data_IF_070921342541
#
_entry.id   IF_070921342541
#
_cell.length_a   1.000
_cell.length_b   1.000
_cell.length_c   1.000
_cell.angle_alpha   90.00
_cell.angle_beta   90.00
_cell.angle_gamma   90.00
#
_symmetry.space_group_name_H-M   'P 1'
#
loop_
_entity.id
_entity.type
_entity.pdbx_description
1 polymer ?
#
# COMPACT_ATOMS: atom_id res chain seq x y z
N UNK A 1 36.35 -12.40 36.04
CA UNK A 1 35.46 -13.44 35.74
C UNK A 1 33.46 -13.26 35.97
N UNK A 2 33.84 -13.54 36.91
CA UNK A 2 31.91 -12.43 37.41
C UNK A 2 31.90 -11.27 37.42
N UNK A 3 32.73 -10.33 37.27
CA UNK A 3 33.05 -8.68 37.11
C UNK A 3 33.24 -8.62 35.26
N UNK A 4 33.58 -9.56 34.66
CA UNK A 4 33.75 -9.08 33.41
C UNK A 4 32.89 -10.00 32.43
N UNK A 5 31.55 -10.01 33.28
CA UNK A 5 30.57 -10.58 32.30
C UNK A 5 29.59 -9.72 31.44
N UNK A 6 29.50 -10.19 30.35
CA UNK A 6 29.15 -9.11 28.86
C UNK A 6 27.43 -8.71 29.46
N UNK A 7 26.92 -10.08 30.09
CA UNK A 7 25.37 -9.89 30.41
C UNK A 7 24.86 -10.70 31.60
N UNK A 8 24.79 -9.57 32.99
CA UNK A 8 24.75 -10.58 34.01
C UNK A 8 23.53 -11.21 34.65
N UNK A 9 22.64 -10.81 33.38
CA UNK A 9 20.90 -11.24 33.80
C UNK A 9 20.77 -12.63 33.25
N UNK A 10 21.71 -13.04 31.89
CA UNK A 10 21.63 -13.86 31.38
C UNK A 10 22.63 -15.44 31.21
N UNK A 11 23.72 -14.62 31.64
CA UNK A 11 25.22 -15.50 31.14
C UNK A 11 25.64 -15.83 32.57
N UNK A 12 26.48 -16.86 32.93
CA UNK A 12 26.98 -17.06 34.21
C UNK A 12 28.44 -17.63 33.63
N UNK A 13 29.37 -17.33 34.19
CA UNK A 13 30.53 -17.56 34.03
C UNK A 13 31.20 -19.17 33.92
N UNK A 14 30.99 -19.96 32.65
CA UNK A 14 31.54 -21.59 32.81
C UNK A 14 32.95 -21.97 32.99
N UNK A 15 33.25 -22.85 33.44
CA UNK A 15 34.98 -23.21 33.31
C UNK A 15 35.08 -24.23 32.03
N UNK A 16 36.30 -23.54 31.35
CA UNK A 16 36.79 -24.48 30.17
C UNK A 16 38.05 -25.05 30.78
N UNK A 17 38.54 -25.84 31.12
CA UNK A 17 39.53 -26.52 30.99
C UNK A 17 40.46 -26.99 29.85
N UNK A 18 41.34 -27.11 29.33
CA UNK A 18 42.20 -27.37 27.78
C UNK A 18 41.56 -27.40 26.34
N UNK A 19 41.78 -28.02 25.54
CA UNK A 19 41.16 -28.01 24.18
C UNK A 19 39.56 -29.36 24.57
N UNK A 20 40.03 -29.91 24.99
CA UNK A 20 38.39 -31.01 25.18
C UNK A 20 37.21 -29.99 25.55
N UNK A 21 37.23 -29.34 26.19
CA UNK A 21 36.12 -28.15 26.37
C UNK A 21 35.83 -27.70 25.50
N UNK A 22 36.92 -26.72 25.00
CA UNK A 22 36.52 -26.14 23.83
C UNK A 22 36.58 -27.05 22.51
N UNK A 23 36.23 -28.11 22.22
CA UNK A 23 35.58 -28.84 21.41
C UNK A 23 34.28 -28.80 21.52
N UNK A 24 34.02 -29.08 22.84
CA UNK A 24 32.53 -29.28 23.36
C UNK A 24 31.64 -28.23 23.23
N UNK A 25 32.56 -26.76 23.67
CA UNK A 25 31.73 -25.79 23.35
C UNK A 25 31.29 -25.22 21.72
N UNK A 26 32.45 -25.71 20.99
CA UNK A 26 32.56 -25.90 19.33
C UNK A 26 31.33 -26.42 18.62
N UNK A 27 31.15 -27.55 19.26
CA UNK A 27 29.87 -28.87 19.25
C UNK A 27 28.45 -28.25 19.33
N UNK A 28 28.31 -27.53 20.73
CA UNK A 28 27.25 -27.15 21.21
C UNK A 28 26.90 -25.87 20.15
N UNK A 29 28.04 -25.33 20.16
CA UNK A 29 27.48 -23.69 18.89
C UNK A 29 26.84 -24.43 17.40
N UNK A 30 27.76 -25.03 16.90
CA UNK A 30 27.27 -25.77 15.96
C UNK A 30 26.00 -26.06 15.97
N UNK A 31 25.23 -26.64 17.16
CA UNK A 31 24.25 -27.81 17.41
C UNK A 31 23.22 -26.41 17.25
N UNK A 32 23.50 -25.16 18.33
CA UNK A 32 22.28 -24.09 17.98
C UNK A 32 22.61 -23.54 16.98
N UNK A 33 23.47 -23.21 16.21
CA UNK A 33 23.13 -22.83 14.83
C UNK A 33 22.66 -23.04 13.84
N UNK A 34 22.31 -24.84 14.30
CA UNK A 34 21.37 -25.10 13.10
C UNK A 34 19.89 -25.51 13.75
N UNK A 35 19.50 -25.60 14.90
CA UNK A 35 18.67 -25.36 15.31
C UNK A 35 18.08 -23.64 15.06
N UNK A 36 18.83 -22.90 15.41
CA UNK A 36 18.59 -21.11 14.91
C UNK A 36 18.13 -21.45 13.20
N UNK A 37 19.15 -21.80 12.42
CA UNK A 37 18.98 -21.80 11.01
C UNK A 37 17.76 -22.73 10.81
N UNK A 38 17.54 -23.77 10.84
CA UNK A 38 16.08 -24.47 11.03
C UNK A 38 14.96 -23.39 11.14
N UNK A 39 15.58 -23.29 12.20
CA UNK A 39 14.28 -22.03 12.65
C UNK A 39 13.82 -20.68 11.77
N UNK A 40 14.99 -19.94 10.98
CA UNK A 40 14.84 -19.03 10.04
C UNK A 40 14.15 -19.05 8.99
N UNK A 41 14.24 -20.52 8.61
CA UNK A 41 13.56 -21.37 7.65
C UNK A 41 11.90 -21.65 7.60
N UNK A 42 11.87 -21.84 8.96
CA UNK A 42 10.43 -21.79 9.27
C UNK A 42 9.63 -20.95 9.52
N UNK A 43 10.17 -19.67 9.73
CA UNK A 43 10.12 -18.40 9.65
C UNK A 43 9.76 -17.97 7.60
N UNK A 44 11.03 -18.37 7.20
CA UNK A 44 10.41 -17.92 6.01
C UNK A 44 9.96 -18.67 5.10
N UNK A 45 9.72 -19.93 5.52
CA UNK A 45 8.36 -20.71 5.06
C UNK A 45 6.53 -20.08 5.45
N UNK A 46 6.71 -19.51 6.74
CA UNK A 46 5.26 -18.64 6.76
C UNK A 46 5.09 -17.48 6.59
N UNK A 47 6.44 -16.46 6.51
CA UNK A 47 6.38 -15.49 5.94
C UNK A 47 6.19 -15.67 4.17
N UNK A 48 6.65 -16.80 3.77
CA UNK A 48 6.27 -17.07 1.84
C UNK A 48 4.31 -17.10 1.91
N UNK A 49 4.47 -18.24 3.10
CA UNK A 49 2.63 -18.78 2.88
C UNK A 49 1.77 -17.49 3.00
N UNK A 50 2.55 -16.63 3.95
CA UNK A 50 1.53 -15.41 4.19
C UNK A 50 1.64 -14.37 3.23
N UNK A 51 2.63 -14.40 2.37
CA UNK A 51 2.69 -12.75 1.35
C UNK A 51 1.97 -13.56 0.10
N UNK A 52 1.89 -14.81 -0.08
CA UNK A 52 0.93 -15.46 -0.95
C UNK A 52 -0.50 -15.79 -0.78
N UNK A 53 -0.67 -15.85 0.51
CA UNK A 53 -2.46 -15.77 0.58
C UNK A 53 -2.64 -14.42 0.54
N UNK A 54 -1.70 -13.70 1.09
CA UNK A 54 -2.05 -11.84 0.71
C UNK A 54 -2.39 -11.70 -0.86
N UNK A 55 -1.49 -12.45 -1.44
CA UNK A 55 -1.13 -11.70 -2.96
C UNK A 55 -2.34 -12.64 -3.63
N UNK A 56 -2.85 -13.83 -3.31
CA UNK A 56 -3.87 -14.74 -4.44
C UNK A 56 -4.97 -14.09 -3.66
N UNK A 57 -5.72 -14.46 -2.49
CA UNK A 57 -6.90 -14.40 -2.23
C UNK A 57 -6.92 -13.22 -1.19
N UNK A 58 -6.68 -12.35 -0.35
CA UNK A 58 -6.72 -11.33 0.42
C UNK A 58 -7.11 -9.85 -0.70
N UNK A 59 -6.04 -9.84 -1.48
CA UNK A 59 -5.91 -8.93 -2.79
C UNK A 59 -7.34 -9.03 -3.63
N UNK A 60 -7.32 -10.25 -4.48
CA UNK A 60 -8.59 -10.79 -5.21
C UNK A 60 -10.07 -10.05 -3.89
N UNK A 61 -10.07 -10.63 -3.11
CA UNK A 61 -11.88 -10.92 -2.51
C UNK A 61 -11.75 -9.00 -1.72
N UNK A 62 -10.30 -8.10 -1.44
CA UNK A 62 -11.01 -7.06 -1.50
C UNK A 62 -11.52 -6.05 -2.44
N UNK A 63 -10.76 -6.05 -3.79
CA UNK A 63 -11.46 -6.10 -5.47
C UNK A 63 -12.98 -6.02 -5.26
N UNK A 64 -12.90 -7.63 -5.57
CA UNK A 64 -14.39 -8.25 -5.35
C UNK A 64 -15.98 -7.73 -4.16
N UNK A 65 -15.26 -7.33 -3.01
CA UNK A 65 -15.62 -6.24 -1.85
C UNK A 65 -16.19 -5.09 -2.14
N UNK A 66 -15.01 -4.29 -3.11
CA UNK A 66 -15.20 -3.00 -3.12
C UNK A 66 -16.12 -2.83 -4.36
N UNK A 67 -16.66 -3.88 -5.52
CA UNK A 67 -17.05 -4.08 -6.69
C UNK A 67 -18.21 -4.16 -5.97
N UNK A 68 -18.65 -5.39 -5.30
CA UNK A 68 -19.48 -5.51 -4.92
C UNK A 68 -20.49 -4.22 -3.85
N UNK A 69 -19.91 -3.64 -2.83
CA UNK A 69 -19.84 -2.51 -2.47
C UNK A 69 -20.75 -1.11 -3.15
N UNK A 70 -19.66 -0.91 -3.65
CA UNK A 70 -20.04 -0.25 -4.90
C UNK A 70 -21.83 -0.65 -6.00
N UNK A 71 -21.70 -1.64 -6.14
CA UNK A 71 -22.95 -2.53 -7.00
C UNK A 71 -24.37 -2.13 -5.50
N UNK A 72 -24.04 -2.50 -4.48
CA UNK A 72 -24.95 -2.59 -3.49
C UNK A 72 -25.53 -1.13 -3.19
N UNK A 73 -24.55 0.01 -3.41
CA UNK A 73 -24.78 1.28 -3.03
C UNK A 73 -25.71 1.93 -4.19
N UNK A 74 -25.41 1.66 -5.27
CA UNK A 74 -26.20 2.34 -6.16
C UNK A 74 -27.70 1.33 -6.82
N UNK A 75 -27.61 0.08 -5.87
CA UNK A 75 -29.24 -0.37 -5.96
C UNK A 75 -29.82 0.07 -4.41
N UNK A 76 -29.42 0.70 -3.61
CA UNK A 76 -29.96 1.64 -2.63
C UNK A 76 -30.53 2.86 -2.96
N UNK A 77 -29.22 3.38 -3.20
CA UNK A 77 -29.83 4.44 -4.06
C UNK A 77 -30.76 4.52 -4.84
N UNK A 78 -30.76 3.71 -6.39
CA UNK A 78 -32.17 3.09 -7.05
C UNK A 78 -33.42 3.45 -6.62
N UNK A 79 -33.69 2.11 -5.32
CA UNK A 79 -34.56 2.08 -3.88
C UNK A 79 -34.69 3.57 -3.78
N UNK A 80 -33.97 4.45 -2.72
CA UNK A 80 -33.90 5.39 -2.33
C UNK A 80 -34.56 6.59 -3.47
N UNK A 81 -34.12 6.24 -4.57
CA UNK A 81 -35.07 7.34 -5.33
C UNK A 81 -36.44 6.77 -5.66
N UNK A 82 -36.63 5.74 -6.16
CA UNK A 82 -38.24 5.34 -6.07
C UNK A 82 -39.19 5.29 -4.64
N UNK A 83 -38.49 5.05 -3.64
CA UNK A 83 -39.40 5.31 -2.66
C UNK A 83 -39.77 6.71 -2.59
N UNK A 84 -38.70 7.86 -2.91
CA UNK A 84 -39.06 9.66 -2.68
C UNK A 84 -39.89 9.20 -3.79
N UNK A 85 -39.77 9.17 -5.21
CA UNK A 85 -40.95 9.56 -6.15
C UNK A 85 -42.47 9.30 -5.66
N UNK A 86 -42.63 7.72 -4.75
CA UNK A 86 -43.73 7.24 -4.40
C UNK A 86 -44.07 7.92 -3.26
N UNK A 87 -43.65 8.10 -2.46
CA UNK A 87 -43.63 9.14 -1.04
C UNK A 87 -44.44 10.25 -1.39
N UNK A 88 -43.75 11.33 -2.80
CA UNK A 88 -44.04 12.60 -2.61
C UNK A 88 -44.67 12.42 -4.29
N UNK A 89 -45.76 11.57 -4.65
CA UNK A 89 -45.87 11.48 -5.68
C UNK A 89 -47.33 12.93 -5.57
N UNK A 90 -47.63 13.71 -6.59
CA UNK A 90 -48.44 14.88 -6.49
C UNK A 90 -48.54 15.75 -5.56
N UNK A 91 -46.96 15.97 -5.11
CA UNK A 91 -47.11 17.15 -4.07
C UNK A 91 -45.74 18.15 -4.84
N UNK A 92 -45.83 19.49 -4.68
CA UNK A 92 -45.15 20.47 -5.55
C UNK A 92 -43.84 20.13 -4.82
N UNK A 93 -42.38 20.15 -5.81
CA UNK A 93 -41.06 20.42 -5.25
C UNK A 93 -40.78 21.61 -3.69
N UNK A 94 -40.26 20.63 -3.15
CA UNK A 94 -40.02 21.26 -2.18
C UNK A 94 -38.67 22.28 -2.44
N UNK A 95 -38.21 23.11 -1.67
CA UNK A 95 -36.99 24.26 -1.95
C UNK A 95 -35.63 23.26 -1.77
N UNK A 96 -35.68 22.41 -0.56
CA UNK A 96 -34.60 21.54 -0.59
C UNK A 96 -33.80 20.82 -1.80
N UNK A 97 -35.22 20.22 -2.55
CA UNK A 97 -35.23 19.43 -3.58
C UNK A 97 -34.62 20.18 -4.86
N UNK A 98 -35.12 21.68 -4.99
CA UNK A 98 -35.17 22.53 -6.07
C UNK A 98 -33.46 22.58 -5.91
N UNK A 99 -33.09 23.31 -4.67
CA UNK A 99 -31.74 22.90 -4.43
C UNK A 99 -30.64 21.89 -4.98
N UNK A 100 -31.11 20.90 -5.05
CA UNK A 100 -30.68 19.57 -5.24
C UNK A 100 -30.27 19.52 -6.73
N UNK A 101 -31.82 19.90 -7.54
CA UNK A 101 -32.00 19.69 -8.98
C UNK A 101 -30.93 20.71 -9.97
N UNK A 102 -30.91 22.11 -8.89
CA UNK A 102 -29.44 23.36 -9.38
C UNK A 102 -28.31 22.56 -9.43
N UNK A 103 -28.30 21.81 -8.86
CA UNK A 103 -26.50 21.63 -8.23
C UNK A 103 -26.32 20.00 -9.40
N UNK A 104 -27.73 19.15 -9.16
CA UNK A 104 -27.41 18.21 -10.68
C UNK A 104 -27.57 18.45 -11.91
N UNK A 105 -27.93 19.95 -12.61
CA UNK A 105 -28.10 20.42 -13.85
C UNK A 105 -26.37 20.74 -13.78
N UNK A 106 -26.02 21.74 -12.78
CA UNK A 106 -24.99 22.30 -13.41
C UNK A 106 -23.93 21.03 -13.40
N UNK A 107 -23.82 20.13 -12.68
CA UNK A 107 -23.43 18.82 -12.87
C UNK A 107 -23.32 18.14 -14.16
N UNK A 108 -24.02 18.17 -14.98
CA UNK A 108 -24.73 17.71 -16.00
C UNK A 108 -24.24 18.51 -16.93
N UNK A 109 -24.43 19.66 -16.80
CA UNK A 109 -23.71 20.50 -18.09
C UNK A 109 -22.21 20.81 -17.85
N UNK A 110 -21.76 20.45 -16.82
CA UNK A 110 -20.07 20.82 -16.78
C UNK A 110 -19.67 19.09 -17.60
N UNK A 111 -20.30 18.29 -17.34
CA UNK A 111 -20.05 17.21 -18.21
C UNK A 111 -20.72 16.81 -19.63
N UNK A 112 -21.89 17.30 -19.79
CA UNK A 112 -22.18 17.55 -21.59
C UNK A 112 -21.82 18.86 -22.04
N UNK A 113 -20.86 19.63 -21.50
CA UNK A 113 -20.19 20.30 -22.49
C UNK A 113 -19.13 19.91 -22.75
N UNK A 114 -19.29 19.94 -24.77
CA UNK A 114 -19.02 19.17 -25.53
C UNK A 114 -17.64 19.52 -25.75
N UNK A 115 -16.87 18.44 -25.37
CA UNK A 115 -15.54 17.73 -25.49
C UNK A 115 -14.32 18.26 -24.67
N UNK A 116 -14.43 19.31 -23.52
CA UNK A 116 -13.46 19.28 -22.64
C UNK A 116 -12.82 18.17 -21.99
N UNK A 117 -14.20 17.43 -21.09
CA UNK A 117 -13.55 16.16 -20.72
C UNK A 117 -13.31 15.14 -21.42
N UNK A 118 -13.87 14.97 -22.47
CA UNK A 118 -14.22 14.07 -23.48
C UNK A 118 -12.56 14.11 -24.70
N UNK A 119 -12.75 15.37 -25.06
CA UNK A 119 -11.42 15.72 -25.82
C UNK A 119 -10.15 15.48 -25.15
N UNK A 120 -10.00 15.84 -23.39
CA UNK A 120 -9.04 15.51 -23.09
C UNK A 120 -8.49 13.98 -22.81
N UNK A 121 -9.56 13.79 -22.31
CA UNK A 121 -9.65 12.01 -22.30
C UNK A 121 -8.99 11.54 -23.86
N UNK A 122 -9.59 11.77 -25.00
CA UNK A 122 -9.10 11.62 -26.29
C UNK A 122 -7.74 12.20 -26.62
N UNK A 123 -7.20 12.82 -25.82
CA UNK A 123 -5.91 13.71 -25.97
C UNK A 123 -5.07 12.76 -25.66
N UNK A 124 -5.16 12.42 -23.99
CA UNK A 124 -4.37 11.70 -23.04
C UNK A 124 -4.38 10.05 -23.50
N UNK A 125 -5.55 9.52 -24.61
CA UNK A 125 -5.67 8.33 -24.85
C UNK A 125 -4.81 8.30 -26.14
N UNK A 126 -4.53 8.83 -27.13
CA UNK A 126 -3.49 9.21 -28.05
C UNK A 126 -2.10 9.77 -27.74
N UNK A 127 -1.94 10.37 -26.79
CA UNK A 127 -0.60 10.92 -26.30
C UNK A 127 0.01 9.17 -25.61
N UNK A 128 -0.97 8.59 -24.58
CA UNK A 128 -0.31 6.93 -24.40
C UNK A 128 0.09 5.90 -25.43
N UNK A 129 -1.24 6.08 -26.51
CA UNK A 129 -0.55 5.30 -27.72
C UNK A 129 0.45 5.24 -28.01
N UNK A 130 0.91 7.15 -28.55
CA UNK A 130 2.16 7.93 -29.31
C UNK A 130 3.47 7.17 -28.79
N UNK A 131 3.03 7.00 -27.03
CA UNK A 131 4.37 6.79 -25.94
C UNK A 131 4.58 5.49 -26.12
N UNK A 132 3.58 4.50 -26.39
CA UNK A 132 3.40 3.00 -26.33
C UNK A 132 4.06 2.44 -27.53
N UNK A 133 4.07 3.12 -28.76
CA UNK A 133 4.35 3.31 -30.20
C UNK A 133 5.86 3.56 -30.09
N UNK A 134 6.25 4.66 -29.46
CA UNK A 134 7.35 5.05 -29.58
C UNK A 134 8.28 4.09 -28.45
N UNK A 135 7.61 3.74 -27.81
CA UNK A 135 9.04 2.30 -27.04
C UNK A 135 9.05 1.81 -27.62
N UNK A 136 7.90 0.87 -28.36
CA UNK A 136 8.09 -0.14 -29.23
C UNK A 136 8.91 -0.26 -30.64
N UNK A 137 8.93 1.38 -31.08
CA UNK A 137 10.00 1.83 -31.97
C UNK A 137 11.34 1.44 -31.70
N UNK A 138 11.66 2.09 -30.31
CA UNK A 138 12.73 2.12 -29.62
C UNK A 138 13.45 0.44 -29.79
N UNK A 139 12.49 -0.15 -28.95
CA UNK A 139 13.10 -1.56 -28.62
C UNK A 139 13.09 -2.24 -30.37
N UNK A 140 12.81 -1.31 -31.52
CA UNK A 140 12.80 -1.87 -32.83
C UNK A 140 14.27 -1.95 -33.40
N UNK A 141 14.90 -0.86 -33.12
CA UNK A 141 16.09 -0.24 -34.08
C UNK A 141 17.19 -1.44 -33.69
N UNK A 142 17.65 -1.60 -35.12
CA UNK A 142 19.02 -2.67 -34.74
C UNK A 142 20.30 -2.01 -34.21
N UNK A 143 20.49 -1.12 -34.36
CA UNK A 143 21.51 -0.35 -33.77
C UNK A 143 21.10 0.35 -32.65
N UNK A 144 21.28 0.34 -31.44
CA UNK A 144 21.07 0.86 -30.41
C UNK A 144 20.49 -0.26 -29.45
N UNK A 145 20.63 -0.61 -28.85
CA UNK A 145 20.65 -1.56 -27.81
C UNK A 145 21.23 -0.77 -26.66
N UNK A 146 20.67 0.61 -26.22
CA UNK A 146 20.51 1.04 -24.85
C UNK A 146 19.81 -0.27 -23.84
N UNK A 147 20.73 -1.14 -23.89
CA UNK A 147 21.05 -1.90 -22.56
C UNK A 147 21.18 -0.82 -21.86
N UNK A 148 20.68 -0.35 -20.84
CA UNK A 148 20.70 -0.12 -19.36
C UNK A 148 21.42 -0.91 -19.24
N UNK A 149 23.25 -0.27 -19.58
CA UNK A 149 24.28 -1.08 -19.09
C UNK A 149 24.18 -1.00 -17.54
N UNK A 150 23.68 -2.66 -16.97
CA UNK A 150 23.27 -2.91 -15.81
C UNK A 150 24.15 -2.26 -14.93
N UNK A 151 23.77 -0.57 -14.27
CA UNK A 151 24.47 0.12 -13.37
C UNK A 151 25.26 -1.43 -12.53
N UNK A 152 25.73 -0.40 -11.80
CA UNK A 152 26.85 -1.74 -11.04
C UNK A 152 25.17 -2.86 -9.61
N UNK A 153 25.38 -4.02 -9.56
CA UNK A 153 23.90 -4.43 -8.57
C UNK A 153 24.75 -3.48 -7.48
N UNK A 154 25.55 -2.97 -7.12
CA UNK A 154 25.98 -1.99 -5.29
C UNK A 154 25.05 -0.81 -5.74
N UNK A 155 25.60 -0.29 -6.57
CA UNK A 155 24.61 1.21 -6.70
C UNK A 155 23.02 0.89 -6.62
N UNK A 156 22.28 -0.14 -7.60
CA UNK A 156 20.89 -0.15 -7.48
C UNK A 156 20.26 -0.36 -5.53
N UNK A 157 21.33 -1.47 -5.66
CA UNK A 157 20.99 -1.75 -4.12
C UNK A 157 21.17 -0.45 -3.41
N UNK A 158 22.14 0.29 -3.20
CA UNK A 158 22.44 1.58 -2.70
C UNK A 158 20.94 2.45 -2.84
N UNK A 159 20.95 2.13 -4.31
CA UNK A 159 19.24 2.76 -4.40
C UNK A 159 18.12 2.23 -4.10
N UNK A 160 17.84 1.53 -3.97
CA UNK A 160 16.91 0.77 -2.88
C UNK A 160 16.79 1.05 -1.40
N UNK A 161 18.16 0.73 -0.62
CA UNK A 161 17.89 0.70 0.45
C UNK A 161 17.53 2.34 1.36
N UNK A 162 18.30 3.24 -0.24
CA UNK A 162 18.15 5.18 0.23
C UNK A 162 16.26 5.14 -0.20
N UNK A 163 15.94 4.05 -0.85
CA UNK A 163 14.21 4.37 -1.09
C UNK A 163 13.02 4.07 -0.25
N UNK A 164 13.88 2.66 0.41
CA UNK A 164 13.25 1.87 1.79
C UNK A 164 13.70 3.15 3.13
N UNK A 165 14.18 3.77 3.36
CA UNK A 165 14.60 4.49 4.38
C UNK A 165 13.84 5.88 4.24
N UNK A 166 13.86 6.49 2.48
CA UNK A 166 12.51 7.43 2.70
C UNK A 166 10.87 7.03 2.87
N UNK A 167 10.83 5.53 2.73
CA UNK A 167 9.14 5.39 2.61
C UNK A 167 9.07 4.86 4.24
N UNK A 168 10.04 4.73 5.13
CA UNK A 168 10.06 4.09 6.31
C UNK A 168 9.76 5.72 7.30
N UNK A 169 10.67 6.85 6.39
CA UNK A 169 10.40 8.07 7.29
C UNK A 169 8.95 8.84 6.55
N UNK A 170 8.56 8.28 5.48
CA UNK A 170 7.39 9.03 5.18
C UNK A 170 5.97 8.61 5.53
N UNK A 171 6.13 7.27 5.88
CA UNK A 171 4.92 6.31 6.35
C UNK A 171 4.92 6.50 7.89
N UNK A 172 5.88 7.09 8.57
CA UNK A 172 6.24 7.76 10.16
C UNK A 172 5.17 9.60 10.42
N UNK A 173 6.13 10.28 9.21
CA UNK A 173 5.15 11.81 8.78
C UNK A 173 4.28 11.47 8.47
N UNK A 174 3.79 10.82 7.63
CA UNK A 174 2.03 10.46 7.43
C UNK A 174 1.16 9.99 8.96
N UNK A 175 1.60 9.70 9.55
CA UNK A 175 1.11 8.49 10.94
C UNK A 175 0.90 10.14 11.52
N UNK A 176 2.23 10.59 11.90
CA UNK A 176 2.12 11.96 12.83
C UNK A 176 1.29 12.98 12.36
N UNK A 177 0.93 13.15 11.04
CA UNK A 177 0.43 14.26 10.50
C UNK A 177 -1.13 13.86 10.45
N UNK A 178 -1.42 12.33 10.39
CA UNK A 178 -2.91 12.10 10.99
C UNK A 178 -3.16 11.78 12.25
N UNK A 179 -2.59 11.97 12.88
CA UNK A 179 -2.67 12.08 14.59
C UNK A 179 -2.84 13.63 14.59
N UNK A 180 -1.81 14.43 14.54
CA UNK A 180 -2.32 16.11 14.70
C UNK A 180 -3.29 16.28 14.17
N UNK A 181 -4.36 16.34 12.67
CA UNK A 181 -5.02 16.14 11.99
C UNK A 181 -5.64 15.63 12.95
N UNK A 182 -6.44 14.40 13.61
CA UNK A 182 -7.45 14.07 14.17
C UNK A 182 -7.74 15.20 15.50
N UNK A 183 -6.52 15.38 16.20
CA UNK A 183 -5.97 16.11 17.61
C UNK A 183 -6.56 17.66 17.34
N UNK A 184 -6.51 18.05 16.39
CA UNK A 184 -6.59 19.25 16.04
C UNK A 184 -8.28 19.25 15.39
N UNK A 185 -8.64 18.26 14.91
CA UNK A 185 -10.01 18.00 14.70
C UNK A 185 -10.97 17.72 16.18
N UNK A 186 -10.42 17.03 17.19
CA UNK A 186 -10.66 16.85 18.68
C UNK A 186 -11.04 18.07 19.25
N UNK A 187 -10.14 18.95 19.20
CA UNK A 187 -10.00 20.54 19.78
C UNK A 187 -10.72 21.15 19.07
N UNK A 188 -11.08 21.33 17.82
CA UNK A 188 -12.55 22.42 16.86
C UNK A 188 -13.50 21.65 17.44
N UNK A 189 -13.56 20.29 17.47
CA UNK A 189 -14.46 19.40 18.01
C UNK A 189 -15.66 19.82 19.55
N UNK A 190 -14.31 20.00 19.95
CA UNK A 190 -14.87 20.52 21.86
C UNK A 190 -15.11 21.87 21.82
N UNK A 191 -14.53 22.78 21.28
CA UNK A 191 -14.98 24.42 21.05
C UNK A 191 -16.01 24.77 20.61
N UNK A 192 -16.87 23.99 19.88
CA UNK A 192 -18.31 24.45 19.13
C UNK A 192 -19.38 23.88 19.62
N UNK A 193 -19.20 23.41 21.27
CA UNK A 193 -20.20 23.33 21.97
C UNK A 193 -19.77 24.11 23.25
#
# INVERSE_FOLDING_TARGET
AQQDNPDPTCLVPALAVGFGDLQKRAEQQKHEAALHQAKLEEISDKLSKLNRQHALDNHGRLIEFKRRNKEQSFRILRLMKMMQIVRYRGQTLRGEEEMIRVRLERMTQELDKPGQLQRKAQDLWAQAQNLMVQRLRLHRTPLGTVRYEVTSNEEFEKCVNILDNYQAGLSQLTSVMQQDLQEVQKQLGNNTT
#
